data_IF_528338255061
#
_entry.id   IF_528338255061
#
_cell.length_a   1.000
_cell.length_b   1.000
_cell.length_c   1.000
_cell.angle_alpha   90.00
_cell.angle_beta   90.00
_cell.angle_gamma   90.00
#
_symmetry.space_group_name_H-M   'P 1'
#
loop_
_entity.id
_entity.type
_entity.pdbx_description
1 polymer ?
#
# COMPACT_ATOMS: atom_id res chain seq x y z
N UNK A 1 6.11 -14.49 9.01
CA UNK A 1 5.28 -13.22 8.61
C UNK A 1 4.05 -13.39 9.00
N UNK A 2 3.39 -15.05 8.51
CA UNK A 2 2.02 -15.19 8.57
C UNK A 2 1.20 -14.81 9.16
N UNK A 3 1.63 -14.97 11.19
CA UNK A 3 0.72 -14.19 12.21
C UNK A 3 0.68 -12.89 11.99
N UNK A 4 -0.77 -12.56 12.38
CA UNK A 4 -1.66 -11.04 12.42
C UNK A 4 -1.58 -10.44 11.18
N UNK A 5 -1.25 -11.06 10.03
CA UNK A 5 -1.71 -10.49 8.75
C UNK A 5 -2.94 -11.26 8.44
N UNK A 6 -3.68 -10.66 7.52
CA UNK A 6 -5.11 -11.65 6.95
C UNK A 6 -5.20 -12.18 5.26
N UNK A 7 -3.93 -12.34 4.98
CA UNK A 7 -3.51 -12.52 3.62
C UNK A 7 -3.16 -11.65 2.77
N UNK A 8 -2.75 -12.28 1.59
CA UNK A 8 -1.83 -11.31 0.70
C UNK A 8 -2.23 -11.57 -0.54
N UNK A 9 -2.35 -10.49 -1.63
CA UNK A 9 -2.59 -10.78 -2.98
C UNK A 9 -1.62 -11.53 -3.62
N UNK A 10 -1.63 -12.06 -4.85
CA UNK A 10 -0.25 -13.15 -4.81
C UNK A 10 0.69 -12.20 -5.82
N UNK A 11 0.29 -10.97 -6.38
CA UNK A 11 1.27 -9.74 -6.46
C UNK A 11 2.67 -9.60 -5.82
N UNK A 12 2.39 -9.52 -5.18
CA UNK A 12 3.24 -9.39 -3.22
C UNK A 12 4.45 -11.02 -3.19
N UNK A 13 4.45 -12.15 -4.19
CA UNK A 13 4.94 -12.77 -4.23
C UNK A 13 5.20 -13.64 -5.64
N UNK A 14 4.07 -14.41 -5.64
CA UNK A 14 4.02 -15.45 -7.25
C UNK A 14 3.80 -14.54 -8.52
N UNK A 15 3.23 -13.22 -8.35
CA UNK A 15 2.39 -12.42 -9.39
C UNK A 15 3.60 -11.58 -9.62
N UNK A 16 4.54 -11.00 -8.76
CA UNK A 16 4.86 -9.84 -8.55
C UNK A 16 5.40 -8.89 -9.89
N UNK A 17 5.51 -9.67 -10.76
CA UNK A 17 6.04 -8.81 -12.20
C UNK A 17 4.70 -8.23 -12.72
N UNK A 18 3.22 -8.51 -12.10
CA UNK A 18 1.90 -7.51 -12.46
C UNK A 18 1.48 -6.71 -11.19
N UNK A 19 2.48 -6.21 -10.50
CA UNK A 19 1.99 -5.48 -9.36
C UNK A 19 1.99 -4.33 -9.52
N UNK A 20 2.60 -3.78 -10.83
CA UNK A 20 2.54 -2.30 -11.67
C UNK A 20 1.41 -2.22 -11.94
N UNK A 21 1.06 -3.22 -13.03
CA UNK A 21 -0.01 -2.78 -14.14
C UNK A 21 -1.41 -3.39 -13.11
N UNK A 22 -1.28 -3.43 -11.93
CA UNK A 22 -2.53 -3.84 -11.12
C UNK A 22 -2.52 -2.62 -9.94
N UNK A 23 -1.50 -2.33 -9.62
CA UNK A 23 -1.75 -1.44 -8.31
C UNK A 23 -1.14 0.33 -8.86
N UNK A 24 -0.26 1.04 -10.21
CA UNK A 24 -0.07 2.00 -10.47
C UNK A 24 -0.51 2.30 -11.64
N UNK A 25 -1.27 3.28 -11.35
CA UNK A 25 -2.18 4.14 -12.63
C UNK A 25 -2.38 5.30 -12.40
N UNK A 26 -3.03 6.00 -13.55
CA UNK A 26 -3.08 7.46 -13.79
C UNK A 26 -3.01 7.84 -12.55
N UNK A 27 -3.81 7.82 -11.62
CA UNK A 27 -4.21 8.63 -10.46
C UNK A 27 -3.20 8.52 -9.00
N UNK A 28 -1.92 7.65 -9.64
CA UNK A 28 -0.85 7.20 -8.64
C UNK A 28 0.05 8.71 -8.21
N UNK A 29 0.12 9.51 -9.43
CA UNK A 29 0.75 10.66 -9.41
C UNK A 29 -0.15 11.74 -8.43
N UNK A 30 -1.05 11.78 -8.99
CA UNK A 30 -2.20 12.83 -8.11
C UNK A 30 -2.23 12.27 -6.22
N UNK A 31 -1.81 10.96 -6.33
CA UNK A 31 -1.66 10.36 -4.59
C UNK A 31 -0.85 10.73 -4.63
N UNK A 32 0.46 10.94 -4.44
CA UNK A 32 2.11 11.12 -4.65
C UNK A 32 2.25 12.61 -4.39
N UNK A 33 1.36 13.51 -5.03
CA UNK A 33 1.35 14.85 -5.20
C UNK A 33 0.92 15.39 -3.72
N UNK A 34 -0.64 14.50 -3.50
CA UNK A 34 -1.35 14.71 -1.91
C UNK A 34 -0.11 14.38 -1.02
N UNK A 35 0.82 13.49 -0.83
CA UNK A 35 1.70 13.21 0.08
C UNK A 35 2.57 14.22 0.23
N UNK A 36 3.02 14.69 -0.89
CA UNK A 36 4.16 15.45 -0.96
C UNK A 36 3.98 17.06 -0.66
N UNK A 37 2.62 17.53 -0.36
CA UNK A 37 1.95 18.62 -0.06
C UNK A 37 2.00 18.16 1.71
N UNK A 38 1.64 17.18 2.29
CA UNK A 38 1.73 16.60 3.87
C UNK A 38 2.97 17.63 3.90
N UNK A 39 3.90 16.67 3.23
CA UNK A 39 5.48 16.61 3.96
C UNK A 39 6.07 17.85 3.95
N UNK A 40 5.69 18.87 2.80
CA UNK A 40 6.02 20.38 2.70
C UNK A 40 5.71 21.39 3.97
N UNK A 41 4.34 20.67 4.05
CA UNK A 41 3.75 21.55 5.60
C UNK A 41 4.50 21.09 6.43
N UNK A 42 4.61 19.84 6.64
CA UNK A 42 5.77 19.33 7.73
C UNK A 42 7.44 19.89 7.47
N UNK A 43 7.62 20.16 6.75
CA UNK A 43 8.69 20.35 6.35
C UNK A 43 9.71 19.40 6.46
N UNK A 44 9.09 18.30 5.86
CA UNK A 44 10.32 17.28 6.00
C UNK A 44 11.30 16.61 5.18
N UNK A 45 11.91 16.16 5.42
CA UNK A 45 13.59 16.22 4.31
C UNK A 45 13.79 14.51 3.83
N UNK A 46 13.48 13.57 5.42
CA UNK A 46 13.78 12.77 5.15
C UNK A 46 12.80 11.62 5.24
N UNK A 47 12.62 10.55 4.16
CA UNK A 47 11.37 9.96 4.68
C UNK A 47 11.93 8.20 4.34
N UNK A 48 10.96 7.59 5.08
CA UNK A 48 11.15 5.89 5.34
C UNK A 48 9.72 5.49 4.95
N UNK A 49 9.27 4.48 3.46
CA UNK A 49 8.69 4.37 3.27
C UNK A 49 8.91 2.76 3.72
N UNK A 50 7.50 2.30 4.91
CA UNK A 50 7.96 1.03 5.25
C UNK A 50 6.96 0.03 4.40
N UNK A 51 6.39 0.43 3.05
CA UNK A 51 5.58 -0.70 2.41
C UNK A 51 5.70 0.08 0.81
N UNK A 52 7.22 -0.31 0.68
CA UNK A 52 7.32 0.86 -0.53
C UNK A 52 6.85 0.04 -2.08
N UNK A 53 6.44 -1.45 -1.75
CA UNK A 53 6.75 -2.29 -2.98
C UNK A 53 7.75 -1.78 -4.15
N UNK A 54 7.36 -1.37 -4.86
CA UNK A 54 8.06 -1.79 -6.69
C UNK A 54 8.59 -0.31 -6.39
N UNK A 55 8.53 0.62 -5.37
CA UNK A 55 9.47 1.98 -5.04
C UNK A 55 8.51 3.33 -5.81
N UNK A 56 7.32 2.78 -5.93
CA UNK A 56 6.29 4.30 -6.77
C UNK A 56 6.80 5.56 -5.41
N UNK A 57 6.28 5.54 -4.65
CA UNK A 57 6.45 6.71 -4.03
C UNK A 57 7.65 7.26 -3.49
N UNK A 58 9.03 5.71 -3.04
CA UNK A 58 10.54 6.45 -3.03
C UNK A 58 11.01 7.12 -4.16
N UNK A 59 10.50 6.58 -5.32
CA UNK A 59 10.91 7.08 -6.55
C UNK A 59 10.40 8.59 -7.35
N UNK A 60 9.23 8.80 -6.74
CA UNK A 60 8.55 10.28 -6.69
C UNK A 60 9.13 11.12 -6.08
N UNK A 61 9.57 10.52 -4.63
CA UNK A 61 9.87 12.03 -3.68
C UNK A 61 11.28 11.99 -3.73
N UNK A 62 12.10 11.19 -3.84
CA UNK A 62 13.04 11.03 -4.72
C UNK A 62 13.64 12.08 -5.55
N UNK A 63 13.01 11.99 -6.94
CA UNK A 63 12.66 13.27 -8.17
C UNK A 63 13.01 14.40 -7.73
N UNK A 64 11.98 14.46 -6.09
CA UNK A 64 11.88 15.99 -6.13
C UNK A 64 12.95 16.62 -4.86
N UNK A 65 13.60 15.78 -4.38
CA UNK A 65 14.61 16.21 -3.61
C UNK A 65 14.58 15.60 -2.47
N UNK A 66 13.81 14.73 -2.13
CA UNK A 66 13.55 14.16 -0.26
C UNK A 66 14.51 13.15 -0.35
N UNK A 67 15.14 12.94 1.50
CA UNK A 67 16.00 11.77 1.54
C UNK A 67 15.02 10.40 1.61
N UNK A 68 15.07 9.44 0.67
CA UNK A 68 14.49 8.29 1.09
C UNK A 68 15.06 6.94 1.11
N UNK A 69 14.50 6.01 2.19
CA UNK A 69 14.93 4.79 2.29
C UNK A 69 13.15 4.18 1.90
N UNK A 70 13.18 2.66 0.86
CA UNK A 70 12.32 1.88 0.93
C UNK A 70 12.34 0.96 1.52
N UNK A 71 11.37 0.22 2.42
CA UNK A 71 11.34 -0.95 2.89
C UNK A 71 10.19 -1.60 2.65
N UNK A 72 10.38 -3.58 2.15
CA UNK A 72 8.82 -4.06 2.10
C UNK A 72 9.51 -5.05 2.45
N UNK A 73 8.45 -5.52 2.88
CA UNK A 73 8.10 -7.65 3.52
C UNK A 73 8.72 -8.47 2.19
N UNK A 74 8.22 -7.85 0.79
CA UNK A 74 8.46 -8.39 -0.59
C UNK A 74 9.93 -8.33 -1.21
N UNK A 75 10.65 -9.60 -0.99
CA UNK A 75 11.85 -9.43 -1.69
C UNK A 75 11.70 -9.08 -3.35
N UNK A 76 10.42 -9.84 -3.58
CA UNK A 76 10.62 -9.85 -5.41
C UNK A 76 10.42 -8.77 -5.53
N UNK A 77 9.37 -7.78 -5.09
CA UNK A 77 8.96 -6.51 -5.14
C UNK A 77 10.17 -5.36 -5.17
N UNK A 78 10.92 -5.88 -4.12
CA UNK A 78 12.13 -5.08 -3.52
C UNK A 78 13.13 -5.00 -5.09
N UNK A 79 13.50 -6.05 -5.16
CA UNK A 79 13.79 -6.80 -6.86
C UNK A 79 13.65 -5.89 -7.52
N UNK A 80 12.54 -5.67 -7.99
CA UNK A 80 11.77 -5.17 -9.12
C UNK A 80 12.56 -3.46 -9.18
N UNK A 81 11.78 -2.74 -7.61
CA UNK A 81 12.19 -1.56 -7.22
C UNK A 81 14.30 -1.30 -7.60
N UNK A 82 15.31 -2.73 -7.25
CA UNK A 82 16.45 -2.37 -7.04
C UNK A 82 16.58 -2.23 -8.61
N UNK A 83 16.29 -2.96 -9.40
CA UNK A 83 16.23 -3.01 -10.77
C UNK A 83 16.21 -1.76 -11.11
N UNK A 84 14.72 -1.00 -11.31
CA UNK A 84 14.51 -0.20 -11.61
C UNK A 84 15.31 1.33 -10.84
N UNK A 85 15.82 1.18 -9.91
CA UNK A 85 16.88 2.07 -9.32
C UNK A 85 18.03 2.02 -10.40
N UNK A 86 18.22 0.84 -10.75
CA UNK A 86 19.63 0.49 -11.27
C UNK A 86 19.67 1.31 -13.12
N UNK A 87 18.14 0.77 -13.07
CA UNK A 87 18.48 1.48 -15.01
C UNK A 87 18.29 3.33 -14.73
N UNK A 88 17.74 3.75 -13.64
CA UNK A 88 17.51 5.17 -13.93
C UNK A 88 18.45 5.92 -13.19
N UNK A 89 19.54 5.56 -12.67
CA UNK A 89 20.92 5.88 -12.27
C UNK A 89 20.28 6.58 -11.04
N UNK A 90 19.38 5.89 -9.86
CA UNK A 90 19.02 7.01 -8.73
C UNK A 90 19.63 6.16 -7.85
N UNK A 91 20.82 6.85 -6.37
CA UNK A 91 20.97 6.09 -5.42
C UNK A 91 19.77 6.08 -4.26
N UNK A 92 19.20 5.22 -4.35
CA UNK A 92 18.09 4.82 -3.14
C UNK A 92 18.22 3.60 -2.88
N UNK A 93 18.16 3.33 -1.15
CA UNK A 93 17.95 2.18 -0.19
C UNK A 93 17.26 1.36 -0.46
N UNK A 94 17.38 0.53 -0.50
CA UNK A 94 15.92 -0.48 0.03
C UNK A 94 16.14 -1.70 0.92
N UNK A 95 15.13 -2.01 1.79
CA UNK A 95 15.76 -2.92 2.29
C UNK A 95 14.57 -3.52 2.75
N UNK A 96 14.87 -5.04 2.99
CA UNK A 96 14.04 -6.43 3.27
C UNK A 96 13.37 -6.03 4.82
N UNK A 97 12.14 -6.38 4.74
CA UNK A 97 11.64 -5.75 6.11
C UNK A 97 10.11 -6.14 6.64
N UNK A 98 9.78 -6.33 7.35
CA UNK A 98 8.29 -6.59 8.25
C UNK A 98 7.99 -5.11 8.83
N UNK A 99 7.19 -4.08 8.44
CA UNK A 99 6.60 -2.83 8.97
C UNK A 99 6.04 -3.10 10.82
N UNK A 100 6.15 -4.16 11.03
CA UNK A 100 6.07 -3.96 12.55
C UNK A 100 7.31 -4.59 13.34
N UNK A 101 8.55 -4.52 12.48
CA UNK A 101 9.43 -4.63 13.49
C UNK A 101 10.63 -4.20 12.99
N UNK A 102 11.08 -3.71 11.80
CA UNK A 102 12.09 -3.24 10.86
C UNK A 102 12.52 -1.69 11.53
N UNK A 103 13.84 -1.68 11.93
CA UNK A 103 14.20 -0.59 12.40
C UNK A 103 15.63 -0.03 11.32
N UNK A 104 15.28 1.17 11.02
CA UNK A 104 16.64 1.71 9.82
C UNK A 104 16.88 2.75 10.22
N UNK A 105 16.37 3.39 11.31
CA UNK A 105 16.69 4.84 11.63
C UNK A 105 15.79 5.98 12.40
N UNK A 106 16.09 7.35 12.42
CA UNK A 106 15.07 8.13 12.70
C UNK A 106 14.76 9.20 11.23
N UNK A 107 13.87 9.20 10.85
CA UNK A 107 13.78 10.15 10.24
C UNK A 107 12.59 11.34 10.34
N UNK A 108 12.17 12.05 9.70
CA UNK A 108 11.08 13.33 9.91
C UNK A 108 9.54 12.73 9.30
N UNK A 109 9.44 11.73 8.61
CA UNK A 109 8.27 11.34 8.10
C UNK A 109 8.60 9.73 7.82
N UNK A 110 7.91 8.90 8.37
CA UNK A 110 7.20 7.63 7.97
C UNK A 110 6.05 7.52 6.99
N UNK A 111 6.18 6.78 6.30
CA UNK A 111 4.94 6.55 5.16
C UNK A 111 4.40 4.82 4.90
N UNK A 112 3.43 4.90 5.15
CA UNK A 112 2.79 3.14 4.40
C UNK A 112 1.43 3.53 3.68
N UNK A 113 1.43 3.23 2.28
CA UNK A 113 0.35 3.89 1.42
C UNK A 113 0.12 2.54 0.45
N UNK A 114 -1.14 3.38 -0.11
CA UNK A 114 -2.09 1.76 -0.86
C UNK A 114 -2.70 0.68 -0.09
N UNK A 115 -3.16 1.30 1.09
CA UNK A 115 -3.67 0.36 2.10
C UNK A 115 -2.84 -0.95 3.23
N UNK A 116 -1.65 -0.41 2.74
CA UNK A 116 -0.68 -1.27 3.30
C UNK A 116 -0.91 -1.74 4.39
N UNK A 117 -1.65 -1.26 5.67
CA UNK A 117 -1.35 -1.60 7.02
C UNK A 117 -2.96 -2.25 7.56
N UNK A 118 -3.73 -2.06 6.32
CA UNK A 118 -5.31 -2.93 6.31
C UNK A 118 -4.82 -4.51 5.80
N UNK A 119 -3.36 -4.79 5.12
CA UNK A 119 -3.31 -6.11 5.18
C UNK A 119 -3.14 -6.68 6.94
N UNK A 120 -3.20 -6.12 7.83
CA UNK A 120 -2.92 -6.51 9.29
C UNK A 120 -3.88 -6.98 9.96
N UNK A 121 -4.34 -7.72 11.09
CA UNK A 121 -4.68 -7.52 12.25
C UNK A 121 -4.74 -6.48 12.96
N UNK A 122 -5.82 -5.66 13.65
CA UNK A 122 -5.70 -4.92 14.60
C UNK A 122 -4.47 -5.04 15.84
N UNK A 123 -3.75 -6.50 16.70
CA UNK A 123 -2.75 -6.37 16.52
C UNK A 123 -1.53 -6.65 15.84
N UNK A 124 -1.72 -6.46 14.54
CA UNK A 124 -0.44 -6.30 14.06
C UNK A 124 -0.21 -4.68 13.50
N UNK A 125 -1.44 -4.08 13.50
CA UNK A 125 -1.18 -2.65 13.34
C UNK A 125 -0.87 -1.76 14.83
N UNK A 126 -1.29 -2.17 16.00
CA UNK A 126 -0.57 -1.62 17.25
C UNK A 126 0.79 -1.93 16.87
N UNK A 127 1.07 -3.35 16.77
CA UNK A 127 2.71 -3.18 16.62
C UNK A 127 3.09 -2.39 15.92
N UNK A 128 2.87 -2.49 14.09
CA UNK A 128 3.30 -1.56 13.40
C UNK A 128 3.53 -0.20 13.95
N UNK A 129 2.51 0.76 14.55
CA UNK A 129 2.51 2.22 14.80
C UNK A 129 3.48 1.93 16.29
N UNK A 130 3.61 1.54 17.12
CA UNK A 130 5.06 1.30 18.08
C UNK A 130 6.31 1.39 17.25
N UNK A 131 6.55 0.13 16.14
CA UNK A 131 7.67 0.14 15.52
C UNK A 131 7.88 1.59 14.44
N UNK A 132 6.78 2.21 13.65
CA UNK A 132 6.93 3.64 13.50
C UNK A 132 7.36 4.36 14.01
N UNK A 133 6.79 5.09 15.71
CA UNK A 133 7.02 5.79 16.65
C UNK A 133 8.85 5.58 16.57
N UNK A 134 9.57 4.40 17.04
CA UNK A 134 10.49 4.32 16.54
C UNK A 134 11.23 4.80 15.85
N UNK A 135 10.74 4.57 14.58
CA UNK A 135 11.77 4.96 13.28
C UNK A 135 11.26 6.83 13.27
N UNK A 136 10.78 7.37 14.06
CA UNK A 136 10.47 8.81 13.46
C UNK A 136 11.34 9.90 14.71
N UNK A 137 11.92 10.78 14.10
CA UNK A 137 12.33 11.93 14.99
C UNK A 137 11.45 12.71 15.97
N UNK A 138 11.64 12.90 16.92
CA UNK A 138 10.90 14.14 17.34
C UNK A 138 10.21 15.04 17.06
N UNK A 139 8.94 15.01 16.79
CA UNK A 139 8.33 15.80 16.08
C UNK A 139 7.78 15.54 14.36
N UNK A 140 8.50 14.13 14.68
CA UNK A 140 8.05 13.37 12.94
C UNK A 140 7.07 12.99 13.16
N UNK A 141 6.45 12.64 11.60
CA UNK A 141 5.03 12.52 10.99
C UNK A 141 4.89 11.34 10.87
N UNK A 142 3.75 10.15 10.94
CA UNK A 142 3.42 9.05 9.98
C UNK A 142 2.35 9.50 9.30
N UNK A 143 2.71 8.83 7.91
CA UNK A 143 1.24 9.19 6.64
C UNK A 143 1.22 7.33 6.43
N UNK A 144 -0.16 7.37 6.80
CA UNK A 144 -0.50 6.00 6.31
C UNK A 144 -2.14 6.65 5.51
N UNK A 145 -2.59 5.28 4.70
CA UNK A 145 -3.99 5.32 4.42
C UNK A 145 -4.40 4.18 4.53
N UNK A 146 -5.87 4.39 4.82
CA UNK A 146 -6.64 2.73 5.07
C UNK A 146 -7.96 3.18 4.87
N UNK A 147 -8.80 2.26 3.98
CA UNK A 147 -10.40 2.08 3.75
C UNK A 147 -10.83 2.26 5.31
N UNK A 148 -11.71 3.71 4.90
CA UNK A 148 -13.14 3.74 5.79
C UNK A 148 -14.33 3.16 5.94
N UNK A 149 -14.41 1.96 6.90
CA UNK A 149 -15.19 0.97 7.11
C UNK A 149 -16.97 1.83 6.76
N UNK A 150 -17.24 3.31 7.34
CA UNK A 150 -18.48 3.91 6.99
C UNK A 150 -18.54 4.41 5.54
N UNK A 151 -17.39 4.30 5.12
CA UNK A 151 -17.40 4.55 3.41
C UNK A 151 -18.00 3.32 2.35
N UNK A 152 -17.37 2.12 2.97
CA UNK A 152 -17.95 0.92 2.51
C UNK A 152 -19.93 0.25 2.45
N UNK A 153 -19.99 1.05 1.94
CA UNK A 153 -21.59 0.63 1.46
C UNK A 153 -21.96 -0.49 0.73
N UNK A 154 -23.06 -1.35 0.82
CA UNK A 154 -23.16 -2.10 -0.36
C UNK A 154 -22.76 -2.46 -1.76
N UNK A 155 -23.05 -0.32 -2.15
CA UNK A 155 -22.66 -0.29 -3.48
C UNK A 155 -21.32 -0.08 -4.04
N UNK A 156 -20.43 0.50 -3.25
CA UNK A 156 -19.02 0.37 -3.10
C UNK A 156 -18.40 -1.38 -2.96
N UNK A 157 -18.85 -1.57 -2.01
CA UNK A 157 -18.04 -3.46 -1.65
C UNK A 157 -18.81 -3.70 -2.86
N UNK A 158 -19.75 -3.84 -4.15
CA UNK A 158 -20.29 -4.40 -5.31
C UNK A 158 -19.62 -3.80 -6.43
N UNK A 159 -18.96 -2.17 -6.70
CA UNK A 159 -18.56 -2.05 -7.51
C UNK A 159 -16.53 -2.15 -7.10
N UNK A 160 -15.95 -2.48 -6.48
CA UNK A 160 -14.87 -3.58 -6.21
C UNK A 160 -15.12 -4.98 -6.73
N UNK A 161 -16.22 -4.92 -7.17
CA UNK A 161 -15.98 -6.38 -8.33
C UNK A 161 -15.68 -5.92 -9.63
N UNK A 162 -14.72 -6.67 -10.24
CA UNK A 162 -14.38 -6.45 -11.83
C UNK A 162 -13.69 -7.12 -12.09
N UNK A 163 -13.60 -7.16 -13.48
CA UNK A 163 -12.84 -8.28 -14.39
C UNK A 163 -11.90 -7.03 -15.49
N UNK A 164 -10.64 -7.57 -15.34
CA UNK A 164 -10.11 -6.97 -16.04
C UNK A 164 -8.68 -7.87 -17.16
N UNK A 165 -8.41 -7.48 -18.43
CA UNK A 165 -7.68 -7.78 -19.21
C UNK A 165 -6.45 -6.80 -19.47
N UNK A 166 -4.90 -7.44 -19.23
CA UNK A 166 -4.19 -6.33 -19.67
C UNK A 166 -3.10 -7.30 -20.44
N UNK A 167 -2.18 -6.96 -21.34
CA UNK A 167 -1.45 -7.56 -21.85
C UNK A 167 -0.03 -6.74 -21.68
N UNK A 168 1.25 -6.84 -21.51
CA UNK A 168 2.49 -6.75 -21.62
C UNK A 168 3.39 -7.64 -22.02
N UNK A 169 4.37 -7.42 -22.47
CA UNK A 169 5.98 -7.96 -22.22
C UNK A 169 5.34 -9.42 -22.78
N UNK A 170 4.43 -9.62 -24.28
CA UNK A 170 3.92 -11.50 -24.07
C UNK A 170 3.27 -12.10 -23.21
N UNK A 171 2.42 -11.38 -21.87
CA UNK A 171 1.90 -12.02 -20.98
C UNK A 171 0.21 -11.11 -21.34
N UNK A 172 -0.39 -12.46 -21.69
CA UNK A 172 -1.78 -11.92 -21.16
C UNK A 172 -2.38 -12.37 -19.70
N UNK A 173 -2.71 -11.87 -18.91
CA UNK A 173 -3.38 -11.65 -17.38
C UNK A 173 -4.93 -11.39 -17.27
N UNK A 174 -5.67 -12.12 -17.53
CA UNK A 174 -7.53 -12.22 -17.14
C UNK A 174 -6.91 -12.27 -15.31
N UNK A 175 -7.47 -11.26 -14.51
CA UNK A 175 -8.13 -11.22 -13.25
C UNK A 175 -9.85 -10.75 -13.09
N UNK A 176 -10.52 -11.88 -12.36
CA UNK A 176 -11.63 -11.45 -11.68
C UNK A 176 -11.43 -11.32 -10.43
N UNK A 177 -12.14 -10.22 -10.18
CA UNK A 177 -12.18 -9.54 -8.25
C UNK A 177 -13.44 -9.97 -8.23
N UNK A 178 -13.71 -10.47 -6.63
CA UNK A 178 -14.76 -9.91 -5.73
C UNK A 178 -14.99 -9.54 -4.72
N UNK A 179 -15.50 -9.10 -3.41
CA UNK A 179 -15.12 -8.98 -2.51
C UNK A 179 -16.68 -9.14 -1.68
N UNK A 180 -16.43 -9.33 -0.23
CA UNK A 180 -17.50 -9.55 0.65
C UNK A 180 -17.41 -8.67 2.03
N UNK A 181 -17.96 -7.89 2.69
CA UNK A 181 -17.41 -7.58 3.73
C UNK A 181 -18.39 -7.92 5.14
N UNK A 182 -17.84 -8.28 6.37
CA UNK A 182 -18.56 -8.02 7.43
C UNK A 182 -18.07 -7.20 8.60
N UNK A 183 -19.36 -6.20 8.31
CA UNK A 183 -19.58 -5.09 9.15
C UNK A 183 -18.80 -5.11 10.83
N UNK A 184 -19.42 -5.73 10.99
CA UNK A 184 -19.23 -6.44 12.91
C UNK A 184 -17.98 -6.42 13.21
N UNK A 185 -16.74 -6.54 12.20
CA UNK A 185 -15.65 -7.09 12.84
C UNK A 185 -14.79 -6.04 11.89
N UNK A 186 -15.27 -5.69 11.08
CA UNK A 186 -14.49 -4.54 9.89
C UNK A 186 -13.91 -5.09 8.88
N UNK A 187 -14.19 -6.19 8.52
CA UNK A 187 -13.28 -7.20 7.32
C UNK A 187 -13.40 -7.19 6.27
N UNK A 188 -12.86 -6.43 4.97
CA UNK A 188 -13.30 -6.64 4.00
C UNK A 188 -12.16 -8.15 3.29
N UNK A 189 -13.01 -9.02 2.58
CA UNK A 189 -12.54 -9.92 1.90
C UNK A 189 -12.89 -10.22 0.76
N UNK A 190 -11.35 -10.02 -0.04
CA UNK A 190 -11.63 -10.31 -1.73
C UNK A 190 -10.94 -12.05 -2.01
N UNK A 191 -11.60 -12.12 -3.28
CA UNK A 191 -11.04 -13.23 -4.03
C UNK A 191 -11.07 -13.21 -5.70
N UNK A 192 -9.85 -13.80 -5.56
CA UNK A 192 -9.16 -13.19 -7.07
C UNK A 192 -8.88 -14.62 -8.00
N UNK A 193 -9.48 -14.33 -8.98
CA UNK A 193 -9.15 -15.34 -9.76
C UNK A 193 -8.50 -15.25 -11.60
N UNK A 194 -7.44 -15.58 -10.90
CA UNK A 194 -6.02 -15.01 -12.31
C UNK A 194 -6.21 -16.10 -13.33
N UNK A 195 -6.07 -15.62 -14.42
CA UNK A 195 -5.98 -16.56 -15.54
C UNK A 195 -4.28 -15.70 -16.71
N UNK A 196 -3.04 -16.35 -16.31
CA UNK A 196 -2.20 -15.62 -16.68
C UNK A 196 -1.61 -17.01 -17.66
N UNK A 197 -1.01 -16.38 -19.21
CA UNK A 197 -0.39 -16.95 -20.45
C UNK A 197 0.29 -15.81 -20.85
N UNK A 198 1.77 -16.83 -21.24
CA UNK A 198 2.84 -15.76 -21.45
C UNK A 198 3.11 -16.66 -22.62
N UNK A 199 3.41 -15.78 -23.61
CA UNK A 199 3.42 -15.74 -24.95
C UNK A 199 2.44 -17.25 -25.57
N UNK A 200 2.78 -18.14 -26.51
CA UNK A 200 2.02 -19.42 -26.38
C UNK A 200 2.05 -20.34 -26.00
N UNK A 201 2.66 -20.17 -24.29
CA UNK A 201 2.29 -21.22 -23.31
C UNK A 201 0.54 -21.61 -22.86
N UNK A 202 0.90 -22.84 -22.63
CA UNK A 202 -0.65 -23.36 -21.82
C UNK A 202 -0.95 -21.73 -20.53
N UNK A 203 -2.42 -21.79 -20.64
CA UNK A 203 -2.77 -20.35 -19.54
C UNK A 203 -2.92 -21.32 -17.84
N UNK A 204 -1.88 -20.36 -17.30
CA UNK A 204 -1.62 -20.84 -15.56
C UNK A 204 -2.83 -20.08 -14.96
N UNK A 205 -3.79 -20.97 -14.11
CA UNK A 205 -5.08 -20.54 -13.58
C UNK A 205 -4.65 -20.29 -11.73
N UNK A 206 -4.94 -19.40 -11.55
CA UNK A 206 -4.76 -19.14 -9.73
C UNK A 206 -5.79 -18.49 -8.98
N UNK A 207 -6.29 -19.35 -8.07
CA UNK A 207 -7.05 -18.60 -6.72
C UNK A 207 -6.30 -18.06 -5.55
N UNK A 208 -7.13 -17.01 -5.27
CA UNK A 208 -6.75 -16.54 -3.86
C UNK A 208 -7.54 -16.05 -3.14
N UNK A 209 -7.51 -15.98 -1.49
CA UNK A 209 -8.33 -14.80 -1.16
C UNK A 209 -7.61 -14.50 -0.05
N UNK A 210 -7.48 -13.34 0.14
CA UNK A 210 -7.05 -12.59 1.30
C UNK A 210 -8.14 -11.46 2.01
N UNK A 211 -8.00 -10.72 3.10
CA UNK A 211 -8.70 -9.63 3.81
C UNK A 211 -7.74 -8.67 4.24
N UNK A 212 -8.67 -7.48 4.18
CA UNK A 212 -8.40 -6.30 4.86
C UNK A 212 -9.07 -5.69 6.11
N UNK A 213 -8.14 -5.67 7.05
CA UNK A 213 -8.84 -5.02 8.32
C UNK A 213 -9.12 -3.43 7.53
N UNK A 214 -10.64 -3.06 8.14
CA UNK A 214 -10.78 -1.79 8.06
C UNK A 214 -11.24 -0.94 8.92
N UNK A 215 -11.73 0.13 9.18
CA UNK A 215 -11.71 0.90 10.32
C UNK A 215 -13.05 2.10 10.31
N UNK A 216 -13.23 2.35 11.07
CA UNK A 216 -14.02 3.97 11.17
C UNK A 216 -13.07 4.89 11.60
N UNK A 217 -13.67 5.95 11.25
CA UNK A 217 -12.37 7.07 12.02
C UNK A 217 -12.55 7.76 13.92
N UNK A 218 -13.51 6.62 14.12
CA UNK A 218 -13.78 6.99 15.53
C UNK A 218 -13.34 6.00 16.61
N UNK A 219 -12.21 4.73 15.63
CA UNK A 219 -11.60 3.70 15.73
C UNK A 219 -10.27 3.83 15.89
N UNK A 220 -10.05 4.63 14.62
CA UNK A 220 -8.46 4.84 14.53
C UNK A 220 -8.39 5.97 15.74
N UNK A 221 -8.86 6.94 16.03
CA UNK A 221 -8.64 7.88 17.18
C UNK A 221 -8.66 7.29 18.57
N UNK A 222 -9.53 6.52 18.80
CA UNK A 222 -10.21 6.07 20.17
C UNK A 222 -8.77 4.85 20.49
N UNK A 223 -8.35 3.72 19.25
CA UNK A 223 -7.95 2.55 19.77
C UNK A 223 -6.25 2.94 19.53
N UNK A 224 -6.13 4.11 19.21
CA UNK A 224 -4.24 3.95 18.85
C UNK A 224 -4.09 5.08 19.44
N UNK A 225 -4.55 6.24 19.78
CA UNK A 225 -4.35 7.68 20.31
C UNK A 225 -3.64 8.11 19.61
N UNK A 226 -3.95 8.34 18.24
CA UNK A 226 -3.53 9.00 16.91
C UNK A 226 -4.43 10.18 16.80
N UNK A 227 -3.58 11.40 17.11
CA UNK A 227 -4.34 12.73 16.39
C UNK A 227 -4.44 12.56 15.15
N UNK A 228 -5.65 12.18 14.29
CA UNK A 228 -5.77 12.11 13.11
C UNK A 228 -6.58 13.58 12.83
N UNK A 229 -5.39 14.32 12.32
CA UNK A 229 -5.29 15.25 11.05
C UNK A 229 -6.05 15.05 9.22
N UNK A 230 -7.01 15.73 9.37
CA UNK A 230 -7.70 15.61 7.72
C UNK A 230 -7.32 14.68 6.94
N UNK A 231 -6.35 13.74 6.93
CA UNK A 231 -6.03 12.95 5.23
C UNK A 231 -7.46 12.08 5.27
N UNK A 232 -7.61 11.82 6.08
CA UNK A 232 -9.04 10.80 6.22
C UNK A 232 -10.06 11.12 5.24
N UNK A 233 -10.47 13.03 5.42
CA UNK A 233 -11.03 13.67 4.71
C UNK A 233 -10.69 13.83 3.06
N UNK A 234 -9.32 14.17 2.57
CA UNK A 234 -8.91 13.96 1.70
C UNK A 234 -8.73 12.96 0.72
N UNK A 235 -8.73 11.86 1.81
CA UNK A 235 -8.79 10.17 0.76
C UNK A 235 -10.80 10.27 0.57
N UNK A 236 -11.36 10.40 1.01
CA UNK A 236 -12.52 10.22 1.10
C UNK A 236 -13.43 10.81 -0.08
N UNK A 237 -12.82 12.30 -0.15
CA UNK A 237 -12.90 12.97 -1.21
C UNK A 237 -12.41 12.59 -2.73
N UNK A 238 -11.24 11.70 -2.69
CA UNK A 238 -10.75 11.38 -3.36
C UNK A 238 -11.79 9.90 -3.96
N UNK A 239 -12.09 8.85 -3.36
CA UNK A 239 -13.17 8.00 -3.38
C UNK A 239 -14.46 8.37 -4.18
N UNK A 240 -15.17 9.38 -3.51
CA UNK A 240 -16.25 10.23 -4.11
C UNK A 240 -16.00 10.90 -5.16
N UNK A 241 -14.86 10.98 -5.77
CA UNK A 241 -14.97 11.95 -6.83
C UNK A 241 -14.46 13.34 -6.85
N UNK A 242 -14.27 13.84 -5.68
CA UNK A 242 -14.40 15.06 -5.19
C UNK A 242 -13.05 15.10 -4.96
N UNK A 243 -12.28 16.19 -6.20
CA UNK A 243 -11.04 16.37 -6.10
C UNK A 243 -10.67 17.97 -5.47
N UNK A 244 -10.12 17.88 -4.33
CA UNK A 244 -10.00 18.97 -3.26
C UNK A 244 -8.48 19.77 -4.08
#
# INVERSE_FOLDING_TARGET
MKKNTLGLPLEYEKLSEYFDARNIGDDTDAKNSVIERLLKTYKVQTVLDLTCGTGSQVFFLTKRGYKCVGADFSPALLEIARKRAHEEKVAIKFIDGDMRTLRVGRFDAVISIFNAVGHLTKVGFEKTMKNVHQNLKAGGIYIFDILNLEAMTDAVVADLAYCTHKKFNGTQMHLVQFSTINRNNGRLTSYDNYIVQKNAAKPEKFGNKFSLQIYTAKELVTTQKIEVTTLGQAISGYLNGNVW
#
